data_IF_493023536830
#
_entry.id   IF_493023536830
#
_cell.length_a   1.000
_cell.length_b   1.000
_cell.length_c   1.000
_cell.angle_alpha   90.00
_cell.angle_beta   90.00
_cell.angle_gamma   90.00
#
_symmetry.space_group_name_H-M   'P 1'
#
loop_
_entity.id
_entity.type
_entity.pdbx_description
1 polymer ?
2 non-polymer ?
3 water ?
#
# COMPACT_ATOMS: atom_id res chain seq x y z
N UNK A 25 22.72 5.53 12.61
CA UNK A 25 23.74 4.72 13.29
C UNK A 25 23.21 4.13 14.59
N UNK A 26 23.07 4.97 15.62
CA UNK A 26 22.36 4.64 16.84
C UNK A 26 20.96 4.08 16.54
N UNK A 27 20.33 4.63 15.50
CA UNK A 27 19.02 4.19 15.01
C UNK A 27 18.98 2.74 14.50
N UNK A 28 19.95 2.37 13.67
CA UNK A 28 19.89 1.07 12.99
C UNK A 28 19.87 -0.10 13.99
N UNK A 29 20.83 -0.11 14.91
CA UNK A 29 20.95 -1.19 15.86
C UNK A 29 19.71 -1.25 16.73
N UNK A 30 19.22 -0.08 17.10
CA UNK A 30 17.97 0.04 17.86
C UNK A 30 16.85 -0.73 17.17
N UNK A 31 16.64 -0.41 15.90
CA UNK A 31 15.64 -1.08 15.05
C UNK A 31 15.95 -2.57 14.96
N UNK A 32 17.23 -2.90 14.85
CA UNK A 32 17.68 -4.28 14.69
C UNK A 32 17.30 -5.15 15.90
N UNK A 33 17.55 -4.63 17.11
CA UNK A 33 17.24 -5.35 18.34
C UNK A 33 15.73 -5.50 18.49
N UNK A 34 15.01 -4.42 18.22
CA UNK A 34 13.55 -4.42 18.32
C UNK A 34 12.96 -5.42 17.33
N UNK A 35 13.44 -5.35 16.10
CA UNK A 35 13.04 -6.28 15.05
C UNK A 35 13.33 -7.72 15.49
N UNK A 36 14.49 -7.95 16.08
CA UNK A 36 14.84 -9.27 16.61
C UNK A 36 14.05 -9.68 17.88
N UNK A 37 13.44 -8.71 18.57
CA UNK A 37 12.66 -9.01 19.78
C UNK A 37 11.27 -9.53 19.40
N UNK A 38 10.79 -9.15 18.21
CA UNK A 38 9.65 -9.81 17.57
C UNK A 38 10.26 -11.14 17.09
N UNK A 39 9.77 -11.77 16.03
CA UNK A 39 10.37 -13.00 15.49
C UNK A 39 10.19 -14.21 16.43
N UNK A 40 10.22 -13.93 17.73
CA UNK A 40 10.53 -14.92 18.75
C UNK A 40 9.59 -14.73 19.94
N UNK A 41 9.47 -13.48 20.38
CA UNK A 41 8.44 -13.12 21.34
C UNK A 41 7.09 -13.42 20.72
N UNK A 42 6.16 -13.88 21.55
CA UNK A 42 4.82 -14.13 21.08
C UNK A 42 4.02 -12.86 21.23
N UNK A 43 3.01 -12.67 20.37
CA UNK A 43 2.09 -11.54 20.47
C UNK A 43 1.54 -11.36 21.89
N UNK A 44 1.29 -10.12 22.29
CA UNK A 44 0.85 -9.83 23.64
C UNK A 44 1.97 -9.26 24.50
N UNK A 45 3.20 -9.72 24.26
CA UNK A 45 4.37 -9.16 24.94
C UNK A 45 4.39 -7.62 24.87
N UNK A 46 4.40 -6.94 26.03
CA UNK A 46 4.49 -5.48 25.99
C UNK A 46 5.85 -5.00 25.51
N UNK A 47 5.85 -3.99 24.66
CA UNK A 47 7.09 -3.37 24.24
C UNK A 47 7.56 -2.50 25.38
N UNK A 48 8.86 -2.57 25.72
CA UNK A 48 9.44 -1.67 26.72
C UNK A 48 9.05 -0.22 26.46
N UNK A 49 8.84 0.57 27.53
CA UNK A 49 8.36 1.96 27.40
C UNK A 49 9.34 2.80 26.58
N UNK A 50 8.81 3.63 25.68
CA UNK A 50 9.63 4.39 24.74
C UNK A 50 10.76 5.17 25.41
N UNK A 51 10.52 5.64 26.63
CA UNK A 51 11.50 6.45 27.36
C UNK A 51 12.56 5.58 28.03
N UNK A 52 12.19 4.32 28.32
CA UNK A 52 13.16 3.33 28.78
C UNK A 52 14.13 2.93 27.67
N UNK A 53 13.57 2.72 26.48
CA UNK A 53 14.35 2.31 25.30
C UNK A 53 15.39 3.35 24.90
N UNK A 54 15.04 4.62 25.06
CA UNK A 54 15.96 5.71 24.74
C UNK A 54 17.25 5.63 25.57
N UNK A 55 17.13 5.23 26.83
CA UNK A 55 18.32 5.11 27.68
C UNK A 55 19.02 3.78 27.45
N UNK A 56 18.23 2.71 27.36
CA UNK A 56 18.78 1.36 27.16
C UNK A 56 19.67 1.24 25.92
N UNK A 57 19.62 2.25 25.05
CA UNK A 57 20.45 2.29 23.85
C UNK A 57 21.21 3.61 23.69
N UNK A 58 21.11 4.48 24.70
CA UNK A 58 21.64 5.85 24.64
C UNK A 58 21.39 6.51 23.29
N UNK A 59 20.14 6.44 22.85
CA UNK A 59 19.70 7.11 21.64
C UNK A 59 18.64 8.16 21.96
N UNK A 60 18.46 9.13 21.07
CA UNK A 60 17.43 10.14 21.26
C UNK A 60 16.04 9.48 21.27
N UNK A 61 15.09 10.18 21.87
CA UNK A 61 13.80 9.63 22.21
C UNK A 61 12.87 9.68 21.01
N UNK A 62 13.21 10.54 20.06
CA UNK A 62 12.54 10.63 18.77
C UNK A 62 13.02 9.51 17.86
N UNK A 63 14.28 9.14 17.98
CA UNK A 63 14.83 8.03 17.23
C UNK A 63 14.13 6.73 17.67
N UNK A 64 13.58 6.75 18.89
CA UNK A 64 12.83 5.62 19.39
C UNK A 64 11.43 5.57 18.75
N UNK A 65 10.76 6.72 18.67
CA UNK A 65 9.47 6.81 17.97
C UNK A 65 9.54 6.24 16.58
N UNK A 66 10.51 6.74 15.83
CA UNK A 66 10.74 6.32 14.46
C UNK A 66 10.82 4.82 14.29
N UNK A 67 11.75 4.20 15.01
CA UNK A 67 11.93 2.75 14.99
C UNK A 67 10.61 2.04 15.31
N UNK A 68 9.92 2.48 16.35
CA UNK A 68 8.68 1.84 16.78
C UNK A 68 7.56 2.00 15.75
N UNK A 69 7.35 3.23 15.28
CA UNK A 69 6.28 3.49 14.32
C UNK A 69 6.49 2.73 13.01
N UNK A 70 7.75 2.65 12.57
CA UNK A 70 8.12 1.75 11.47
C UNK A 70 7.66 0.32 11.71
N UNK A 71 7.92 -0.21 12.90
CA UNK A 71 7.56 -1.57 13.27
C UNK A 71 6.05 -1.76 13.48
N UNK A 72 5.34 -0.71 13.86
CA UNK A 72 3.88 -0.75 13.81
C UNK A 72 3.40 -0.86 12.35
N UNK A 73 3.89 0.01 11.46
CA UNK A 73 3.43 0.00 10.09
C UNK A 73 3.90 -1.27 9.35
N UNK A 74 5.13 -1.69 9.65
CA UNK A 74 5.67 -2.95 9.13
C UNK A 74 4.97 -4.15 9.77
N UNK A 75 4.11 -3.90 10.77
CA UNK A 75 3.21 -4.91 11.32
C UNK A 75 3.73 -5.84 12.42
N UNK A 76 4.93 -5.54 12.92
CA UNK A 76 5.53 -6.37 13.97
C UNK A 76 5.06 -5.90 15.34
N UNK A 77 4.80 -4.61 15.46
CA UNK A 77 4.21 -4.04 16.67
C UNK A 77 2.76 -3.63 16.42
N UNK A 78 1.98 -3.53 17.49
CA UNK A 78 0.61 -3.06 17.39
C UNK A 78 0.24 -2.14 18.56
N UNK A 79 -0.29 -0.97 18.25
CA UNK A 79 -0.67 0.02 19.28
C UNK A 79 -2.15 -0.11 19.68
N UNK A 80 -2.37 -0.41 20.95
CA UNK A 80 -3.72 -0.50 21.51
C UNK A 80 -3.97 0.75 22.34
N UNK A 81 -4.88 1.60 21.86
CA UNK A 81 -4.96 2.99 22.32
C UNK A 81 -5.19 3.20 23.82
N UNK A 82 -5.85 2.24 24.46
CA UNK A 82 -5.98 2.27 25.91
C UNK A 82 -4.79 1.61 26.60
N UNK A 83 -4.30 0.51 26.03
CA UNK A 83 -3.34 -0.34 26.72
C UNK A 83 -1.87 0.04 26.46
N UNK A 84 -1.40 -0.10 25.22
CA UNK A 84 -0.04 0.28 24.86
C UNK A 84 0.40 -0.22 23.50
N UNK A 85 1.67 -0.61 23.38
CA UNK A 85 2.17 -1.24 22.16
C UNK A 85 2.78 -2.61 22.51
N UNK A 86 2.54 -3.60 21.67
CA UNK A 86 2.94 -4.98 21.96
C UNK A 86 3.48 -5.65 20.70
N UNK A 87 4.21 -6.76 20.90
CA UNK A 87 4.57 -7.63 19.79
C UNK A 87 3.26 -8.07 19.15
N UNK A 88 3.18 -7.94 17.82
CA UNK A 88 1.94 -8.19 17.11
C UNK A 88 1.93 -9.55 16.39
N UNK A 89 0.73 -10.01 16.08
CA UNK A 89 0.57 -11.15 15.18
C UNK A 89 1.00 -10.68 13.79
N UNK A 90 1.18 -11.61 12.84
CA UNK A 90 1.45 -11.15 11.47
C UNK A 90 0.24 -10.46 10.90
N UNK A 91 0.45 -9.64 9.88
CA UNK A 91 -0.68 -8.99 9.25
C UNK A 91 -1.58 -10.05 8.63
N UNK A 92 -2.88 -9.77 8.67
CA UNK A 92 -3.86 -10.52 7.94
C UNK A 92 -3.62 -10.39 6.42
N UNK A 93 -3.84 -11.48 5.70
CA UNK A 93 -3.63 -11.51 4.26
C UNK A 93 -4.94 -11.64 3.51
N UNK A 94 -4.98 -11.08 2.33
CA UNK A 94 -6.13 -11.28 1.50
C UNK A 94 -5.63 -11.26 0.08
N UNK A 95 -6.23 -12.05 -0.78
CA UNK A 95 -5.79 -12.14 -2.15
C UNK A 95 -6.31 -10.94 -2.93
N UNK A 96 -5.48 -10.39 -3.79
CA UNK A 96 -5.95 -9.40 -4.76
C UNK A 96 -6.84 -10.07 -5.77
N UNK A 97 -8.11 -10.25 -5.43
CA UNK A 97 -8.98 -10.97 -6.34
C UNK A 97 -10.44 -10.80 -5.94
N UNK A 98 -11.32 -10.85 -6.94
CA UNK A 98 -12.74 -10.84 -6.67
C UNK A 98 -13.08 -12.17 -5.98
N UNK A 99 -13.24 -12.12 -4.67
CA UNK A 99 -13.26 -13.32 -3.86
C UNK A 99 -13.87 -13.00 -2.49
N UNK A 100 -14.04 -14.03 -1.66
CA UNK A 100 -14.67 -13.90 -0.35
C UNK A 100 -13.72 -13.39 0.74
N UNK A 101 -14.13 -12.33 1.42
CA UNK A 101 -13.44 -11.88 2.63
C UNK A 101 -13.68 -12.88 3.77
N UNK A 102 -14.86 -13.51 3.78
CA UNK A 102 -15.18 -14.46 4.83
C UNK A 102 -14.29 -15.74 4.77
N UNK A 103 -14.18 -16.33 3.58
CA UNK A 103 -13.37 -17.52 3.36
C UNK A 103 -11.88 -17.29 3.70
N UNK A 104 -11.36 -16.11 3.36
CA UNK A 104 -9.97 -15.79 3.67
C UNK A 104 -9.71 -15.58 5.15
N UNK A 105 -10.63 -14.94 5.86
CA UNK A 105 -10.42 -14.74 7.29
C UNK A 105 -10.46 -16.09 7.97
N UNK A 106 -11.48 -16.87 7.60
CA UNK A 106 -11.66 -18.18 8.23
C UNK A 106 -10.44 -19.08 7.97
N UNK A 107 -9.94 -19.08 6.75
CA UNK A 107 -8.75 -19.89 6.44
C UNK A 107 -7.55 -19.52 7.30
N UNK A 108 -7.53 -18.30 7.85
CA UNK A 108 -6.45 -17.87 8.72
C UNK A 108 -6.78 -17.98 10.22
N UNK A 109 -7.91 -18.60 10.54
CA UNK A 109 -8.28 -18.84 11.92
C UNK A 109 -8.87 -17.61 12.58
N UNK A 110 -9.67 -16.87 11.82
CA UNK A 110 -10.22 -15.59 12.28
C UNK A 110 -11.71 -15.55 12.07
N UNK A 111 -12.46 -15.19 13.09
CA UNK A 111 -13.89 -15.02 12.88
C UNK A 111 -14.14 -13.68 12.16
N UNK A 112 -14.81 -13.74 11.00
CA UNK A 112 -15.11 -12.56 10.21
C UNK A 112 -16.48 -11.98 10.52
N UNK A 113 -16.52 -10.75 10.99
CA UNK A 113 -17.80 -10.08 11.14
C UNK A 113 -17.81 -8.83 10.28
N UNK A 114 -19.01 -8.41 9.92
CA UNK A 114 -19.18 -7.20 9.13
C UNK A 114 -20.15 -6.29 9.91
N UNK A 115 -20.14 -4.99 9.65
CA UNK A 115 -21.19 -4.13 10.19
C UNK A 115 -21.61 -3.04 9.23
N UNK A 116 -22.91 -3.02 8.93
CA UNK A 116 -23.46 -2.04 8.01
C UNK A 116 -23.45 -0.67 8.66
N UNK A 117 -22.55 0.19 8.21
CA UNK A 117 -22.42 1.50 8.77
C UNK A 117 -23.50 2.39 8.20
N UNK A 118 -23.67 2.32 6.89
CA UNK A 118 -24.71 3.10 6.26
C UNK A 118 -25.15 2.50 4.94
N UNK A 119 -26.41 2.75 4.59
CA UNK A 119 -26.90 2.43 3.26
C UNK A 119 -27.98 3.43 2.91
N UNK A 120 -27.78 4.12 1.79
CA UNK A 120 -28.65 5.21 1.43
C UNK A 120 -28.44 5.56 -0.03
N UNK A 121 -29.34 6.40 -0.55
CA UNK A 121 -29.21 6.86 -1.92
C UNK A 121 -28.56 8.23 -1.91
N UNK A 122 -27.76 8.51 -2.93
CA UNK A 122 -27.12 9.81 -3.04
C UNK A 122 -27.11 10.23 -4.50
N UNK A 123 -26.45 11.34 -4.79
CA UNK A 123 -26.42 11.83 -6.16
C UNK A 123 -24.99 12.08 -6.56
N UNK A 124 -24.61 11.50 -7.69
CA UNK A 124 -23.22 11.52 -8.10
C UNK A 124 -22.74 12.91 -8.48
N UNK A 125 -21.57 13.28 -7.99
CA UNK A 125 -20.81 14.36 -8.61
C UNK A 125 -20.41 13.86 -9.99
N UNK A 126 -19.84 14.71 -10.83
CA UNK A 126 -19.66 14.34 -12.23
C UNK A 126 -18.74 13.14 -12.41
N UNK A 127 -17.75 12.96 -11.52
CA UNK A 127 -16.82 11.86 -11.75
C UNK A 127 -17.36 10.51 -11.29
N UNK A 128 -18.03 10.49 -10.14
CA UNK A 128 -18.71 9.26 -9.69
C UNK A 128 -19.63 8.79 -10.79
N UNK A 129 -20.19 9.76 -11.50
CA UNK A 129 -21.00 9.50 -12.67
C UNK A 129 -20.17 8.93 -13.82
N UNK A 130 -18.96 9.45 -14.00
CA UNK A 130 -18.08 8.96 -15.06
C UNK A 130 -17.75 7.50 -14.81
N UNK A 131 -17.40 7.21 -13.56
CA UNK A 131 -17.20 5.85 -13.06
C UNK A 131 -18.40 4.94 -13.29
N UNK A 132 -19.58 5.42 -12.91
CA UNK A 132 -20.76 4.57 -12.99
C UNK A 132 -21.42 4.64 -14.36
N UNK A 133 -20.82 5.45 -15.24
CA UNK A 133 -21.39 5.71 -16.57
C UNK A 133 -22.83 6.16 -16.43
N UNK A 134 -23.03 7.18 -15.61
CA UNK A 134 -24.36 7.74 -15.39
C UNK A 134 -24.28 9.25 -15.44
N UNK A 135 -25.44 9.90 -15.44
CA UNK A 135 -25.48 11.34 -15.57
C UNK A 135 -25.07 12.00 -14.27
N UNK A 136 -24.42 13.15 -14.38
CA UNK A 136 -24.22 14.00 -13.23
C UNK A 136 -25.55 14.13 -12.47
N UNK A 137 -25.50 14.10 -11.15
CA UNK A 137 -26.71 14.23 -10.38
C UNK A 137 -27.50 12.95 -10.30
N UNK A 138 -27.10 11.94 -11.08
CA UNK A 138 -27.72 10.62 -11.07
C UNK A 138 -27.75 9.95 -9.71
N UNK A 139 -28.80 9.17 -9.44
CA UNK A 139 -28.98 8.61 -8.11
C UNK A 139 -28.15 7.34 -7.95
N UNK A 140 -27.50 7.23 -6.81
CA UNK A 140 -26.52 6.18 -6.55
C UNK A 140 -26.82 5.47 -5.24
N UNK A 141 -26.93 4.15 -5.29
CA UNK A 141 -26.99 3.43 -4.03
C UNK A 141 -25.60 3.39 -3.44
N UNK A 142 -25.46 3.82 -2.17
CA UNK A 142 -24.17 3.72 -1.48
C UNK A 142 -24.25 2.82 -0.24
N UNK A 143 -23.23 1.99 -0.07
CA UNK A 143 -23.17 1.03 1.03
C UNK A 143 -21.82 1.11 1.74
N UNK A 144 -21.84 1.36 3.06
CA UNK A 144 -20.60 1.42 3.83
C UNK A 144 -20.56 0.30 4.85
N UNK A 145 -19.51 -0.51 4.80
CA UNK A 145 -19.36 -1.65 5.69
C UNK A 145 -18.12 -1.51 6.55
N UNK A 146 -18.24 -1.81 7.83
CA UNK A 146 -17.05 -1.98 8.64
C UNK A 146 -16.69 -3.48 8.73
N UNK A 147 -15.54 -3.86 8.18
CA UNK A 147 -15.05 -5.22 8.22
C UNK A 147 -14.30 -5.49 9.50
N UNK A 148 -14.69 -6.57 10.18
CA UNK A 148 -14.02 -6.94 11.42
C UNK A 148 -13.43 -8.34 11.37
N UNK A 149 -12.46 -8.58 12.25
CA UNK A 149 -11.79 -9.86 12.37
C UNK A 149 -11.48 -10.07 13.83
N UNK A 150 -12.10 -11.10 14.41
CA UNK A 150 -12.10 -11.31 15.87
C UNK A 150 -12.66 -10.11 16.62
N UNK A 151 -13.45 -9.30 15.90
CA UNK A 151 -14.09 -8.12 16.47
C UNK A 151 -13.24 -6.87 16.40
N UNK A 152 -12.03 -7.00 15.87
CA UNK A 152 -11.17 -5.85 15.65
C UNK A 152 -11.37 -5.33 14.21
N UNK A 153 -11.83 -4.06 14.07
CA UNK A 153 -12.04 -3.45 12.74
C UNK A 153 -10.77 -3.48 11.89
N UNK A 154 -10.91 -3.80 10.61
CA UNK A 154 -9.78 -3.92 9.71
C UNK A 154 -9.89 -2.98 8.52
N UNK A 155 -11.13 -2.80 8.07
CA UNK A 155 -11.37 -2.02 6.87
C UNK A 155 -12.69 -1.29 6.89
N UNK A 156 -12.74 -0.21 6.14
CA UNK A 156 -14.00 0.42 5.80
C UNK A 156 -14.13 0.35 4.30
N UNK A 157 -15.30 -0.10 3.84
CA UNK A 157 -15.56 -0.38 2.43
C UNK A 157 -16.83 0.32 1.98
N UNK A 158 -16.71 1.14 0.94
CA UNK A 158 -17.83 1.91 0.45
C UNK A 158 -18.09 1.55 -1.02
N UNK A 159 -19.27 1.00 -1.29
CA UNK A 159 -19.63 0.57 -2.64
C UNK A 159 -20.68 1.48 -3.26
N UNK A 160 -20.49 1.81 -4.53
CA UNK A 160 -21.42 2.67 -5.23
C UNK A 160 -21.99 1.98 -6.46
N UNK A 161 -23.31 1.89 -6.54
CA UNK A 161 -23.96 1.35 -7.74
C UNK A 161 -24.98 2.33 -8.32
N UNK A 162 -25.16 2.28 -9.64
CA UNK A 162 -26.20 3.06 -10.31
C UNK A 162 -27.60 2.58 -9.94
N UNK A 163 -28.32 3.38 -9.16
CA UNK A 163 -29.67 3.06 -8.72
C UNK A 163 -30.61 2.80 -9.89
N UNK A 164 -30.39 3.50 -11.00
CA UNK A 164 -31.28 3.37 -12.14
C UNK A 164 -31.03 2.04 -12.84
N UNK A 165 -29.76 1.72 -13.05
CA UNK A 165 -29.39 0.43 -13.59
C UNK A 165 -29.86 -0.73 -12.69
N UNK A 166 -30.04 -0.46 -11.39
CA UNK A 166 -30.49 -1.51 -10.46
C UNK A 166 -31.67 -1.05 -9.60
N UNK A 167 -32.83 -0.83 -10.25
CA UNK A 167 -34.06 -0.19 -9.75
C UNK A 167 -34.33 -0.27 -8.24
N UNK A 168 -34.39 -1.47 -7.67
CA UNK A 168 -34.80 -1.59 -6.27
C UNK A 168 -33.78 -2.31 -5.40
N UNK A 169 -32.50 -2.13 -5.72
CA UNK A 169 -31.42 -2.93 -5.18
C UNK A 169 -31.41 -2.99 -3.66
N UNK A 170 -31.54 -1.83 -3.03
CA UNK A 170 -31.49 -1.73 -1.58
C UNK A 170 -32.57 -2.61 -0.97
N UNK A 171 -33.78 -2.44 -1.47
CA UNK A 171 -34.93 -3.16 -0.97
C UNK A 171 -34.67 -4.67 -1.09
N UNK A 172 -34.00 -5.08 -2.16
CA UNK A 172 -33.68 -6.49 -2.37
C UNK A 172 -32.56 -7.00 -1.46
N UNK A 173 -31.71 -6.12 -0.97
CA UNK A 173 -30.58 -6.53 -0.14
C UNK A 173 -31.00 -7.07 1.22
N UNK A 174 -32.23 -6.73 1.61
CA UNK A 174 -32.82 -7.21 2.86
C UNK A 174 -32.80 -8.73 2.90
N UNK A 175 -33.06 -9.34 1.75
CA UNK A 175 -33.14 -10.78 1.70
C UNK A 175 -31.85 -11.42 1.20
N UNK A 176 -30.72 -10.74 1.40
CA UNK A 176 -29.44 -11.28 0.95
C UNK A 176 -28.27 -10.88 1.87
N UNK A 177 -27.30 -11.78 2.00
CA UNK A 177 -26.10 -11.48 2.77
C UNK A 177 -24.99 -10.96 1.83
N UNK A 178 -24.90 -11.53 0.64
CA UNK A 178 -23.89 -11.08 -0.30
C UNK A 178 -24.51 -10.18 -1.37
N UNK A 179 -24.02 -8.95 -1.46
CA UNK A 179 -24.41 -8.05 -2.53
C UNK A 179 -24.30 -8.73 -3.90
N UNK A 180 -23.28 -9.55 -4.08
CA UNK A 180 -23.02 -10.13 -5.39
C UNK A 180 -23.89 -11.36 -5.64
N UNK A 181 -24.41 -11.92 -4.56
CA UNK A 181 -25.42 -12.95 -4.66
C UNK A 181 -26.71 -12.29 -5.09
N UNK A 182 -26.99 -11.14 -4.48
CA UNK A 182 -28.17 -10.36 -4.83
C UNK A 182 -28.18 -9.98 -6.31
N UNK A 183 -27.06 -9.49 -6.84
CA UNK A 183 -26.98 -9.08 -8.24
C UNK A 183 -27.10 -10.22 -9.24
N UNK A 184 -26.58 -11.38 -8.89
CA UNK A 184 -26.63 -12.55 -9.77
C UNK A 184 -28.05 -13.12 -9.86
N UNK A 185 -28.69 -13.30 -8.71
CA UNK A 185 -30.01 -13.91 -8.66
C UNK A 185 -31.11 -12.99 -9.11
N UNK A 186 -31.03 -11.73 -8.72
CA UNK A 186 -32.10 -10.76 -8.99
C UNK A 186 -31.93 -10.03 -10.31
N UNK A 187 -30.71 -9.64 -10.66
CA UNK A 187 -30.52 -8.82 -11.84
C UNK A 187 -29.82 -9.60 -12.91
N UNK A 188 -29.47 -10.84 -12.58
CA UNK A 188 -28.69 -11.70 -13.49
C UNK A 188 -27.47 -10.93 -13.97
N UNK A 189 -26.73 -10.43 -12.99
CA UNK A 189 -25.51 -9.68 -13.22
C UNK A 189 -24.40 -10.32 -12.39
N UNK A 190 -23.32 -10.70 -13.06
CA UNK A 190 -22.20 -11.36 -12.42
C UNK A 190 -20.93 -10.52 -12.63
N UNK A 191 -20.16 -10.32 -11.56
CA UNK A 191 -18.86 -9.65 -11.71
C UNK A 191 -17.94 -10.50 -12.58
N UNK A 192 -17.27 -9.89 -13.54
CA UNK A 192 -16.49 -10.64 -14.54
C UNK A 192 -15.07 -10.11 -14.73
N UNK A 193 -14.87 -8.86 -14.35
CA UNK A 193 -13.56 -8.24 -14.43
C UNK A 193 -13.54 -7.01 -13.55
N UNK A 194 -12.42 -6.74 -12.92
CA UNK A 194 -12.27 -5.48 -12.20
C UNK A 194 -10.90 -4.89 -12.41
N UNK A 195 -10.86 -3.58 -12.54
CA UNK A 195 -9.58 -2.88 -12.47
C UNK A 195 -9.43 -2.39 -11.03
N UNK A 196 -8.29 -2.69 -10.43
CA UNK A 196 -8.13 -2.40 -9.03
C UNK A 196 -6.88 -1.57 -8.80
N UNK A 197 -7.01 -0.55 -7.97
CA UNK A 197 -5.89 0.32 -7.65
C UNK A 197 -5.51 0.18 -6.18
N UNK A 198 -4.22 0.04 -5.93
CA UNK A 198 -3.70 -0.06 -4.57
C UNK A 198 -2.79 1.11 -4.35
N UNK A 199 -2.98 1.85 -3.26
CA UNK A 199 -2.12 2.99 -2.97
C UNK A 199 -2.13 3.31 -1.51
N UNK A 200 -1.30 4.27 -1.10
CA UNK A 200 -1.25 4.67 0.29
C UNK A 200 -2.20 5.81 0.55
N UNK A 201 -2.52 5.97 1.83
CA UNK A 201 -3.53 6.87 2.34
C UNK A 201 -3.29 7.02 3.85
N UNK A 202 -3.57 8.18 4.43
CA UNK A 202 -3.46 8.36 5.87
C UNK A 202 -4.85 8.28 6.43
N UNK A 203 -4.99 7.67 7.61
CA UNK A 203 -6.29 7.57 8.25
C UNK A 203 -6.81 8.97 8.62
N UNK A 204 -7.91 9.34 7.99
CA UNK A 204 -8.59 10.59 8.31
C UNK A 204 -9.19 10.44 9.71
N UNK A 205 -9.61 11.57 10.32
CA UNK A 205 -10.33 11.53 11.61
C UNK A 205 -11.52 10.59 11.64
N UNK A 206 -12.44 10.69 10.67
CA UNK A 206 -13.60 9.80 10.63
C UNK A 206 -13.18 8.32 10.51
N UNK A 207 -12.16 8.07 9.70
CA UNK A 207 -11.66 6.73 9.46
C UNK A 207 -11.05 6.15 10.73
N UNK A 208 -10.13 6.91 11.33
CA UNK A 208 -9.48 6.51 12.60
C UNK A 208 -10.51 6.18 13.67
N UNK A 209 -11.56 7.00 13.77
CA UNK A 209 -12.63 6.76 14.70
C UNK A 209 -13.37 5.45 14.53
N UNK A 210 -13.82 5.15 13.32
CA UNK A 210 -14.53 3.90 13.07
C UNK A 210 -13.61 2.68 13.29
N UNK A 211 -12.33 2.85 13.02
CA UNK A 211 -11.38 1.75 13.03
C UNK A 211 -10.69 1.60 14.37
N UNK A 212 -10.83 2.62 15.22
CA UNK A 212 -10.15 2.64 16.51
C UNK A 212 -8.63 2.69 16.40
N UNK A 213 -8.11 3.45 15.45
CA UNK A 213 -6.66 3.65 15.33
C UNK A 213 -6.28 5.11 15.58
N UNK A 214 -5.02 5.45 15.33
CA UNK A 214 -4.62 6.84 15.31
C UNK A 214 -4.97 7.50 14.00
N UNK A 215 -5.16 8.81 14.05
CA UNK A 215 -5.00 9.66 12.88
C UNK A 215 -3.48 9.78 12.73
N UNK A 216 -2.92 9.83 11.53
CA UNK A 216 -3.44 9.19 10.35
C UNK A 216 -2.49 7.99 10.21
N UNK A 217 -2.94 6.84 10.68
CA UNK A 217 -2.21 5.61 10.46
C UNK A 217 -2.15 5.39 8.95
N UNK A 218 -1.00 4.93 8.43
CA UNK A 218 -0.91 4.64 6.99
C UNK A 218 -1.87 3.54 6.58
N UNK A 219 -2.49 3.67 5.42
CA UNK A 219 -3.58 2.80 5.05
C UNK A 219 -3.35 2.22 3.69
N UNK A 220 -3.93 1.07 3.43
CA UNK A 220 -4.00 0.59 2.08
C UNK A 220 -5.34 1.04 1.54
N UNK A 221 -5.29 1.89 0.52
CA UNK A 221 -6.50 2.39 -0.13
C UNK A 221 -6.70 1.66 -1.43
N UNK A 222 -7.81 0.92 -1.50
CA UNK A 222 -8.14 0.17 -2.69
C UNK A 222 -9.32 0.81 -3.43
N UNK A 223 -9.17 0.97 -4.74
CA UNK A 223 -10.26 1.42 -5.57
C UNK A 223 -10.57 0.37 -6.63
N UNK A 224 -11.84 0.05 -6.79
CA UNK A 224 -12.26 -1.05 -7.66
C UNK A 224 -13.35 -0.64 -8.63
N UNK A 225 -12.99 -0.69 -9.89
CA UNK A 225 -13.92 -0.55 -10.99
C UNK A 225 -14.30 -1.97 -11.44
N UNK A 226 -15.57 -2.33 -11.32
CA UNK A 226 -16.02 -3.68 -11.67
C UNK A 226 -16.94 -3.66 -12.89
N UNK A 227 -16.79 -4.65 -13.78
CA UNK A 227 -17.67 -4.77 -14.94
C UNK A 227 -18.13 -6.20 -15.12
N UNK A 228 -19.35 -6.38 -15.63
CA UNK A 228 -19.95 -7.72 -15.71
C UNK A 228 -19.66 -8.49 -16.99
N UNK A 229 -20.32 -9.64 -17.13
CA UNK A 229 -20.00 -10.58 -18.19
C UNK A 229 -20.36 -10.03 -19.58
N UNK A 230 -21.18 -8.98 -19.65
CA UNK A 230 -21.41 -8.30 -20.93
C UNK A 230 -20.64 -6.98 -21.01
N UNK A 231 -19.75 -6.77 -20.05
CA UNK A 231 -18.81 -5.66 -20.09
C UNK A 231 -19.23 -4.26 -19.65
N UNK A 232 -20.40 -4.08 -19.05
CA UNK A 232 -20.80 -2.77 -18.56
C UNK A 232 -20.41 -2.59 -17.09
N UNK A 233 -20.11 -1.34 -16.68
CA UNK A 233 -19.75 -1.05 -15.28
C UNK A 233 -20.86 -1.45 -14.30
N UNK A 234 -20.48 -2.03 -13.18
CA UNK A 234 -21.43 -2.54 -12.20
C UNK A 234 -21.38 -1.72 -10.92
N UNK A 235 -20.17 -1.34 -10.53
CA UNK A 235 -19.95 -0.72 -9.25
C UNK A 235 -18.63 0.01 -9.24
N UNK A 236 -18.51 0.95 -8.32
CA UNK A 236 -17.22 1.50 -7.96
C UNK A 236 -17.07 1.40 -6.43
N UNK A 237 -15.95 0.83 -6.00
CA UNK A 237 -15.71 0.61 -4.58
C UNK A 237 -14.49 1.37 -4.06
N UNK A 238 -14.64 2.00 -2.90
CA UNK A 238 -13.55 2.71 -2.26
C UNK A 238 -13.33 2.14 -0.85
N UNK A 239 -12.11 1.69 -0.59
CA UNK A 239 -11.84 0.94 0.63
C UNK A 239 -10.52 1.34 1.22
N UNK A 240 -10.49 1.46 2.54
CA UNK A 240 -9.24 1.65 3.25
C UNK A 240 -9.05 0.50 4.24
N UNK A 241 -7.89 -0.15 4.14
CA UNK A 241 -7.46 -1.24 5.04
C UNK A 241 -6.35 -0.75 5.98
N UNK A 242 -6.50 -1.04 7.28
CA UNK A 242 -5.47 -0.75 8.28
C UNK A 242 -4.07 -1.21 7.82
N UNK A 243 -3.14 -0.28 7.69
CA UNK A 243 -1.85 -0.62 7.15
C UNK A 243 -1.03 -1.41 8.15
N UNK A 244 -1.39 -1.28 9.41
CA UNK A 244 -0.62 -1.95 10.44
C UNK A 244 -0.98 -3.45 10.51
N UNK A 245 -2.22 -3.78 10.16
CA UNK A 245 -2.75 -5.11 10.37
C UNK A 245 -3.07 -5.91 9.09
N UNK A 246 -2.82 -5.34 7.91
CA UNK A 246 -3.36 -5.91 6.67
C UNK A 246 -2.37 -5.89 5.50
N UNK A 247 -2.46 -6.91 4.65
CA UNK A 247 -1.71 -6.93 3.40
C UNK A 247 -2.44 -7.70 2.31
N UNK A 248 -2.02 -7.47 1.07
CA UNK A 248 -2.66 -8.12 -0.07
C UNK A 248 -1.65 -8.96 -0.83
N UNK A 249 -2.13 -10.07 -1.38
CA UNK A 249 -1.24 -10.97 -2.08
C UNK A 249 -1.73 -11.12 -3.49
N UNK A 250 -0.81 -11.04 -4.44
CA UNK A 250 -1.12 -11.28 -5.84
C UNK A 250 -0.31 -12.47 -6.41
N UNK A 251 -0.89 -13.23 -7.33
CA UNK A 251 -0.12 -14.32 -7.90
C UNK A 251 -0.04 -14.13 -9.40
N UNK A 252 1.19 -14.10 -9.91
CA UNK A 252 1.45 -13.74 -11.31
C UNK A 252 2.06 -14.86 -12.18
N UNK A 253 1.92 -14.71 -13.50
CA UNK A 253 2.45 -15.67 -14.49
C UNK A 253 3.45 -15.07 -15.47
N UNK A 254 4.42 -15.88 -15.84
CA UNK A 254 5.33 -15.72 -17.00
C UNK A 254 6.04 -14.37 -17.06
N UNK B 23 -11.56 23.58 14.67
CA UNK B 23 -11.12 22.46 15.49
C UNK B 23 -11.05 21.18 14.63
N UNK B 24 -12.06 20.35 14.79
CA UNK B 24 -12.44 19.41 13.76
C UNK B 24 -12.96 20.17 12.51
N UNK B 25 -13.88 21.15 12.69
CA UNK B 25 -14.29 21.94 11.52
C UNK B 25 -13.13 22.60 10.80
N UNK B 26 -12.12 23.03 11.55
CA UNK B 26 -11.02 23.72 10.89
C UNK B 26 -10.22 22.79 9.99
N UNK B 27 -10.02 21.55 10.42
CA UNK B 27 -9.37 20.55 9.58
C UNK B 27 -10.17 20.33 8.27
N UNK B 28 -11.48 20.19 8.39
CA UNK B 28 -12.32 20.00 7.22
C UNK B 28 -12.25 21.17 6.27
N UNK B 29 -12.30 22.39 6.80
CA UNK B 29 -12.36 23.53 5.93
C UNK B 29 -11.04 23.73 5.21
N UNK B 30 -9.95 23.55 5.95
CA UNK B 30 -8.63 23.63 5.35
C UNK B 30 -8.40 22.51 4.31
N UNK B 31 -8.87 21.30 4.60
CA UNK B 31 -8.70 20.25 3.62
C UNK B 31 -9.67 20.41 2.46
N UNK B 32 -10.89 20.94 2.68
CA UNK B 32 -11.77 21.21 1.53
C UNK B 32 -11.06 22.18 0.60
N UNK B 33 -10.46 23.20 1.19
CA UNK B 33 -9.88 24.30 0.44
C UNK B 33 -8.74 23.85 -0.44
N UNK B 34 -7.84 23.07 0.12
CA UNK B 34 -6.64 22.71 -0.61
C UNK B 34 -7.01 21.70 -1.69
N UNK B 35 -7.99 20.86 -1.37
CA UNK B 35 -8.56 19.94 -2.33
C UNK B 35 -9.08 20.65 -3.57
N UNK B 36 -9.85 21.71 -3.36
CA UNK B 36 -10.42 22.48 -4.47
C UNK B 36 -9.33 23.16 -5.28
N UNK B 37 -8.29 23.59 -4.57
CA UNK B 37 -7.10 24.11 -5.23
C UNK B 37 -6.54 23.06 -6.19
N UNK B 38 -6.47 21.80 -5.76
CA UNK B 38 -5.88 20.76 -6.61
C UNK B 38 -6.76 20.42 -7.80
N UNK B 39 -8.07 20.57 -7.64
CA UNK B 39 -9.02 20.27 -8.71
C UNK B 39 -9.21 21.44 -9.67
N UNK B 40 -8.67 22.61 -9.34
CA UNK B 40 -8.93 23.76 -10.21
C UNK B 40 -7.66 24.48 -10.66
N UNK B 41 -6.51 24.08 -10.13
CA UNK B 41 -5.27 24.70 -10.58
C UNK B 41 -4.38 23.65 -11.26
N UNK B 42 -3.53 24.12 -12.17
CA UNK B 42 -2.68 23.22 -12.92
C UNK B 42 -1.58 22.67 -12.04
N UNK B 43 -1.07 21.48 -12.36
CA UNK B 43 0.01 20.92 -11.53
C UNK B 43 1.20 21.88 -11.53
N UNK B 44 1.85 22.06 -10.39
CA UNK B 44 2.95 23.00 -10.31
C UNK B 44 2.58 24.27 -9.58
N UNK B 45 1.28 24.50 -9.43
CA UNK B 45 0.77 25.65 -8.72
C UNK B 45 1.15 25.54 -7.24
N UNK B 46 1.89 26.54 -6.75
CA UNK B 46 2.55 26.55 -5.43
C UNK B 46 1.61 26.83 -4.25
N UNK B 47 1.73 25.97 -3.23
CA UNK B 47 0.93 26.06 -2.02
C UNK B 47 1.64 27.02 -1.10
N UNK B 48 0.90 27.88 -0.41
CA UNK B 48 1.57 28.74 0.58
C UNK B 48 2.25 27.89 1.64
N UNK B 49 3.33 28.39 2.24
CA UNK B 49 3.96 27.59 3.28
C UNK B 49 3.05 27.42 4.48
N UNK B 50 3.34 26.39 5.25
CA UNK B 50 2.51 25.99 6.37
C UNK B 50 2.13 27.15 7.32
N UNK B 51 3.06 28.07 7.56
CA UNK B 51 2.81 29.17 8.49
C UNK B 51 1.78 30.18 7.97
N UNK B 52 1.82 30.43 6.67
CA UNK B 52 0.82 31.24 6.02
C UNK B 52 -0.57 30.61 6.18
N UNK B 53 -0.67 29.32 5.85
CA UNK B 53 -1.93 28.60 5.97
C UNK B 53 -2.49 28.66 7.38
N UNK B 54 -1.62 28.50 8.37
CA UNK B 54 -2.07 28.55 9.75
C UNK B 54 -2.61 29.96 10.07
N UNK B 55 -1.96 30.98 9.54
CA UNK B 55 -2.42 32.35 9.80
C UNK B 55 -3.73 32.62 9.05
N UNK B 56 -3.77 32.26 7.78
CA UNK B 56 -4.97 32.49 7.00
C UNK B 56 -6.17 31.65 7.45
N UNK B 57 -5.92 30.55 8.14
CA UNK B 57 -7.05 29.72 8.54
C UNK B 57 -7.21 29.71 10.06
N UNK B 58 -6.30 30.37 10.76
CA UNK B 58 -6.42 30.55 12.20
C UNK B 58 -6.57 29.16 12.86
N UNK B 59 -5.67 28.26 12.44
CA UNK B 59 -5.69 26.87 12.89
C UNK B 59 -4.27 26.52 13.30
N UNK B 60 -4.16 25.56 14.22
CA UNK B 60 -2.86 25.10 14.68
C UNK B 60 -2.05 24.53 13.52
N UNK B 61 -0.73 24.63 13.65
CA UNK B 61 0.20 24.11 12.65
C UNK B 61 0.11 22.61 12.56
N UNK B 62 -0.23 21.98 13.68
CA UNK B 62 -0.54 20.58 13.73
C UNK B 62 -1.58 20.24 12.67
N UNK B 63 -2.74 20.90 12.75
CA UNK B 63 -3.83 20.63 11.84
C UNK B 63 -3.42 20.85 10.38
N UNK B 64 -2.66 21.91 10.13
CA UNK B 64 -2.26 22.28 8.79
C UNK B 64 -1.34 21.21 8.22
N UNK B 65 -0.37 20.78 9.03
CA UNK B 65 0.54 19.72 8.62
C UNK B 65 -0.22 18.43 8.30
N UNK B 66 -1.22 18.11 9.12
CA UNK B 66 -1.99 16.90 8.90
C UNK B 66 -2.74 16.91 7.57
N UNK B 67 -3.38 18.02 7.26
CA UNK B 67 -4.16 18.15 6.05
C UNK B 67 -3.26 18.12 4.82
N UNK B 68 -2.13 18.82 4.94
CA UNK B 68 -1.11 18.85 3.91
C UNK B 68 -0.60 17.44 3.67
N UNK B 69 -0.29 16.76 4.76
CA UNK B 69 0.24 15.40 4.71
C UNK B 69 -0.75 14.42 4.10
N UNK B 70 -2.03 14.55 4.44
CA UNK B 70 -3.02 13.69 3.81
C UNK B 70 -3.02 13.89 2.33
N UNK B 71 -2.86 15.11 1.88
CA UNK B 71 -3.00 15.39 0.46
C UNK B 71 -1.78 14.94 -0.35
N UNK B 72 -0.61 15.08 0.23
CA UNK B 72 0.63 14.57 -0.37
C UNK B 72 0.58 13.04 -0.51
N UNK B 73 0.14 12.36 0.53
CA UNK B 73 0.13 10.92 0.48
C UNK B 73 -0.95 10.43 -0.51
N UNK B 74 -2.07 11.13 -0.57
CA UNK B 74 -3.12 10.84 -1.54
C UNK B 74 -2.68 11.10 -2.99
N UNK B 75 -1.60 11.85 -3.17
CA UNK B 75 -1.10 12.18 -4.49
C UNK B 75 -1.54 13.53 -5.07
N UNK B 76 -2.35 14.27 -4.32
CA UNK B 76 -2.87 15.57 -4.78
C UNK B 76 -1.84 16.68 -4.69
N UNK B 77 -1.08 16.70 -3.61
CA UNK B 77 0.00 17.67 -3.44
C UNK B 77 1.35 16.98 -3.51
N UNK B 78 2.34 17.69 -4.00
CA UNK B 78 3.68 17.14 -4.03
C UNK B 78 4.63 18.06 -3.28
N UNK B 79 5.38 17.45 -2.38
CA UNK B 79 6.43 18.13 -1.64
C UNK B 79 7.73 18.01 -2.41
N UNK B 80 8.45 19.12 -2.55
CA UNK B 80 9.78 19.11 -3.17
C UNK B 80 10.72 19.80 -2.20
N UNK B 81 11.72 19.08 -1.74
CA UNK B 81 12.43 19.45 -0.52
C UNK B 81 12.96 20.89 -0.47
N UNK B 82 13.79 21.27 -1.43
CA UNK B 82 14.36 22.61 -1.41
C UNK B 82 13.34 23.69 -1.78
N UNK B 83 12.23 23.28 -2.37
CA UNK B 83 11.33 24.23 -3.00
C UNK B 83 10.06 24.45 -2.16
N UNK B 84 9.17 23.46 -2.13
CA UNK B 84 7.95 23.55 -1.34
C UNK B 84 6.88 22.59 -1.82
N UNK B 85 5.63 22.92 -1.56
CA UNK B 85 4.50 22.07 -1.90
C UNK B 85 3.79 22.61 -3.13
N UNK B 86 3.35 21.73 -4.01
CA UNK B 86 2.70 22.17 -5.24
C UNK B 86 1.56 21.25 -5.55
N UNK B 87 0.59 21.72 -6.33
CA UNK B 87 -0.41 20.83 -6.90
C UNK B 87 0.34 19.82 -7.77
N UNK B 88 -0.06 18.55 -7.69
CA UNK B 88 0.71 17.47 -8.29
C UNK B 88 0.10 16.94 -9.58
N UNK B 89 0.93 16.40 -10.47
CA UNK B 89 0.41 15.51 -11.52
C UNK B 89 -0.03 14.23 -10.81
N UNK B 90 -0.89 13.42 -11.44
CA UNK B 90 -1.32 12.19 -10.75
C UNK B 90 -0.17 11.23 -10.40
N UNK B 91 -0.43 10.27 -9.50
CA UNK B 91 0.57 9.24 -9.18
C UNK B 91 1.00 8.47 -10.42
N UNK B 92 2.25 8.02 -10.40
CA UNK B 92 2.70 7.07 -11.39
C UNK B 92 2.04 5.71 -11.10
N UNK B 93 1.54 5.07 -12.16
CA UNK B 93 0.86 3.79 -12.07
C UNK B 93 1.66 2.65 -12.67
N UNK B 94 1.66 1.50 -12.03
CA UNK B 94 2.29 0.33 -12.63
C UNK B 94 1.39 -0.88 -12.45
N UNK B 95 1.17 -1.58 -13.56
CA UNK B 95 0.42 -2.82 -13.55
C UNK B 95 1.19 -3.84 -12.72
N UNK B 96 0.47 -4.57 -11.89
CA UNK B 96 1.00 -5.75 -11.23
C UNK B 96 1.11 -6.89 -12.22
N UNK B 97 2.33 -7.22 -12.60
CA UNK B 97 2.55 -8.23 -13.60
C UNK B 97 4.04 -8.49 -13.73
N UNK B 98 4.42 -9.70 -14.14
CA UNK B 98 5.83 -10.02 -14.28
C UNK B 98 6.50 -9.15 -15.34
N UNK B 99 5.76 -8.85 -16.41
CA UNK B 99 6.31 -8.23 -17.61
C UNK B 99 6.78 -6.77 -17.46
N UNK B 100 6.79 -6.04 -18.58
CA UNK B 100 7.58 -4.81 -18.73
C UNK B 100 7.14 -3.57 -17.95
N UNK B 101 7.94 -3.22 -16.96
CA UNK B 101 7.91 -1.92 -16.30
C UNK B 101 8.01 -0.77 -17.32
N UNK B 102 8.80 -0.99 -18.39
CA UNK B 102 9.20 0.07 -19.33
C UNK B 102 8.11 0.60 -20.26
N UNK B 103 7.33 -0.29 -20.83
CA UNK B 103 6.34 0.11 -21.82
C UNK B 103 5.22 0.92 -21.17
N UNK B 104 4.79 0.47 -19.98
CA UNK B 104 3.74 1.16 -19.24
C UNK B 104 4.21 2.54 -18.77
N UNK B 105 5.47 2.63 -18.34
CA UNK B 105 6.04 3.91 -17.98
C UNK B 105 6.08 4.86 -19.17
N UNK B 106 6.46 4.32 -20.33
CA UNK B 106 6.57 5.14 -21.54
C UNK B 106 5.20 5.60 -22.01
N UNK B 107 4.20 4.75 -21.81
CA UNK B 107 2.81 5.10 -22.08
C UNK B 107 2.40 6.37 -21.33
N UNK B 108 2.52 6.34 -20.00
CA UNK B 108 2.10 7.47 -19.16
C UNK B 108 2.93 8.74 -19.34
N UNK B 109 3.90 8.69 -20.24
CA UNK B 109 4.71 9.87 -20.54
C UNK B 109 5.98 9.99 -19.73
N UNK B 110 6.41 8.91 -19.12
CA UNK B 110 7.66 8.91 -18.36
C UNK B 110 8.67 7.98 -19.03
N UNK B 111 9.96 8.30 -18.93
CA UNK B 111 10.90 7.27 -19.31
C UNK B 111 11.67 6.79 -18.11
N UNK B 112 11.61 5.48 -17.88
CA UNK B 112 12.31 4.75 -16.83
C UNK B 112 13.81 4.80 -17.02
N UNK B 113 14.52 5.07 -15.94
CA UNK B 113 15.93 4.81 -15.89
C UNK B 113 16.24 4.16 -14.55
N UNK B 114 17.31 3.37 -14.51
CA UNK B 114 17.73 2.76 -13.25
C UNK B 114 19.15 3.14 -12.90
N UNK B 115 19.50 2.92 -11.65
CA UNK B 115 20.85 3.20 -11.19
C UNK B 115 21.20 2.14 -10.15
N UNK B 116 22.15 1.29 -10.50
CA UNK B 116 22.66 0.29 -9.57
C UNK B 116 23.17 1.00 -8.35
N UNK B 117 22.65 0.66 -7.19
CA UNK B 117 23.02 1.32 -5.94
C UNK B 117 24.09 0.51 -5.22
N UNK B 118 23.97 -0.81 -5.31
CA UNK B 118 24.88 -1.70 -4.60
C UNK B 118 24.79 -3.11 -5.16
N UNK B 119 25.88 -3.86 -4.99
CA UNK B 119 25.89 -5.28 -5.30
C UNK B 119 26.97 -5.95 -4.46
N UNK B 120 26.73 -7.19 -4.07
CA UNK B 120 27.68 -7.93 -3.26
C UNK B 120 27.11 -9.25 -2.78
N UNK B 121 27.80 -9.87 -1.84
CA UNK B 121 27.32 -11.12 -1.26
C UNK B 121 26.98 -10.92 0.21
N UNK B 122 25.93 -11.58 0.68
CA UNK B 122 25.55 -11.48 2.08
C UNK B 122 25.21 -12.86 2.64
N UNK B 123 25.08 -12.93 3.95
CA UNK B 123 24.84 -14.19 4.62
C UNK B 123 23.36 -14.30 4.93
N UNK B 124 22.76 -15.41 4.51
CA UNK B 124 21.32 -15.59 4.64
C UNK B 124 20.86 -15.87 6.07
N UNK B 125 19.81 -15.19 6.51
CA UNK B 125 19.13 -15.56 7.74
C UNK B 125 18.25 -16.77 7.46
N UNK B 126 17.55 -17.24 8.48
CA UNK B 126 16.80 -18.49 8.37
C UNK B 126 15.58 -18.35 7.47
N UNK B 127 14.97 -17.17 7.46
CA UNK B 127 13.81 -16.95 6.63
C UNK B 127 14.26 -16.82 5.18
N UNK B 128 15.29 -16.00 4.99
CA UNK B 128 15.88 -15.81 3.68
C UNK B 128 16.29 -17.14 3.08
N UNK B 129 16.84 -18.00 3.94
CA UNK B 129 17.25 -19.35 3.52
C UNK B 129 16.02 -20.18 3.16
N UNK B 130 14.96 -20.04 3.95
CA UNK B 130 13.72 -20.70 3.65
C UNK B 130 13.13 -20.24 2.32
N UNK B 131 13.14 -18.94 2.08
CA UNK B 131 12.62 -18.39 0.83
C UNK B 131 13.41 -18.91 -0.35
N UNK B 132 14.72 -18.67 -0.32
CA UNK B 132 15.62 -19.06 -1.38
C UNK B 132 15.98 -20.54 -1.38
N UNK B 133 15.44 -21.29 -0.40
CA UNK B 133 15.61 -22.74 -0.36
C UNK B 133 17.08 -23.18 -0.20
N UNK B 134 17.81 -22.50 0.68
CA UNK B 134 19.21 -22.78 0.89
C UNK B 134 19.45 -23.03 2.37
N UNK B 135 20.69 -23.41 2.69
CA UNK B 135 21.08 -23.58 4.07
C UNK B 135 21.27 -22.21 4.66
N UNK B 136 20.69 -21.99 5.83
CA UNK B 136 20.95 -20.76 6.57
C UNK B 136 22.45 -20.56 6.62
N UNK B 137 22.90 -19.32 6.38
CA UNK B 137 24.31 -19.01 6.32
C UNK B 137 24.89 -19.14 4.92
N UNK B 138 24.12 -19.73 4.01
CA UNK B 138 24.47 -19.77 2.60
C UNK B 138 24.56 -18.37 2.00
N UNK B 139 25.47 -18.17 1.06
CA UNK B 139 25.67 -16.85 0.48
C UNK B 139 24.56 -16.50 -0.52
N UNK B 140 24.18 -15.23 -0.48
CA UNK B 140 23.12 -14.69 -1.30
C UNK B 140 23.66 -13.52 -2.08
N UNK B 141 23.58 -13.58 -3.40
CA UNK B 141 23.84 -12.39 -4.21
C UNK B 141 22.75 -11.35 -3.96
N UNK B 142 23.15 -10.15 -3.57
CA UNK B 142 22.21 -9.08 -3.29
C UNK B 142 22.41 -7.91 -4.24
N UNK B 143 21.38 -7.57 -4.99
CA UNK B 143 21.44 -6.42 -5.89
C UNK B 143 20.48 -5.31 -5.46
N UNK B 144 20.89 -4.06 -5.61
CA UNK B 144 20.08 -2.91 -5.17
C UNK B 144 20.03 -1.82 -6.25
N UNK B 145 18.86 -1.59 -6.82
CA UNK B 145 18.73 -0.54 -7.82
C UNK B 145 17.80 0.57 -7.35
N UNK B 146 18.04 1.76 -7.86
CA UNK B 146 17.10 2.86 -7.68
C UNK B 146 16.37 3.08 -8.98
N UNK B 147 15.04 3.03 -8.95
CA UNK B 147 14.28 3.29 -10.16
C UNK B 147 13.80 4.74 -10.20
N UNK B 148 14.03 5.41 -11.32
CA UNK B 148 13.52 6.76 -11.52
C UNK B 148 12.54 6.80 -12.69
N UNK B 149 11.74 7.85 -12.69
CA UNK B 149 10.88 8.21 -13.82
C UNK B 149 11.13 9.68 -14.12
N UNK B 150 11.47 9.99 -15.38
CA UNK B 150 11.96 11.32 -15.74
C UNK B 150 12.95 11.87 -14.75
N UNK B 151 13.92 11.03 -14.37
CA UNK B 151 15.01 11.45 -13.51
C UNK B 151 14.63 11.45 -12.06
N UNK B 152 13.32 11.42 -11.80
CA UNK B 152 12.82 11.51 -10.42
C UNK B 152 12.74 10.13 -9.78
N UNK B 153 13.47 9.95 -8.66
CA UNK B 153 13.52 8.71 -7.88
C UNK B 153 12.14 8.27 -7.41
N UNK B 154 11.84 6.99 -7.60
CA UNK B 154 10.51 6.46 -7.35
C UNK B 154 10.54 5.28 -6.41
N UNK B 155 11.63 4.51 -6.47
CA UNK B 155 11.67 3.22 -5.81
C UNK B 155 13.06 2.70 -5.58
N UNK B 156 13.20 1.90 -4.52
CA UNK B 156 14.40 1.11 -4.27
C UNK B 156 14.09 -0.39 -4.31
N UNK B 157 14.82 -1.11 -5.14
CA UNK B 157 14.52 -2.50 -5.45
C UNK B 157 15.68 -3.43 -5.07
N UNK B 158 15.42 -4.37 -4.18
CA UNK B 158 16.49 -5.22 -3.68
C UNK B 158 16.21 -6.70 -3.96
N UNK B 159 17.00 -7.25 -4.85
CA UNK B 159 16.86 -8.63 -5.29
C UNK B 159 17.84 -9.56 -4.56
N UNK B 160 17.33 -10.71 -4.13
CA UNK B 160 18.16 -11.70 -3.47
C UNK B 160 18.16 -13.04 -4.21
N UNK B 161 19.34 -13.46 -4.65
CA UNK B 161 19.47 -14.75 -5.32
C UNK B 161 20.48 -15.65 -4.61
N UNK B 162 20.26 -16.95 -4.69
CA UNK B 162 21.14 -17.93 -4.07
C UNK B 162 22.50 -18.02 -4.77
N UNK B 163 23.56 -17.71 -4.03
CA UNK B 163 24.90 -17.70 -4.61
C UNK B 163 25.33 -19.11 -5.00
N UNK B 164 24.90 -20.08 -4.21
CA UNK B 164 25.19 -21.48 -4.52
C UNK B 164 24.50 -21.93 -5.80
N UNK B 165 23.29 -21.46 -6.03
CA UNK B 165 22.58 -21.91 -7.21
C UNK B 165 23.12 -21.23 -8.46
N UNK B 166 23.46 -19.95 -8.33
CA UNK B 166 23.88 -19.15 -9.50
C UNK B 166 25.26 -18.56 -9.32
N UNK B 167 26.28 -19.41 -9.15
CA UNK B 167 27.63 -18.92 -8.81
C UNK B 167 28.20 -17.96 -9.86
N UNK B 168 27.84 -18.18 -11.11
CA UNK B 168 28.40 -17.41 -12.20
C UNK B 168 27.60 -16.13 -12.47
N UNK B 169 26.50 -15.94 -11.77
CA UNK B 169 25.58 -14.86 -12.09
C UNK B 169 26.16 -13.45 -11.93
N UNK B 170 26.86 -13.20 -10.83
CA UNK B 170 27.26 -11.83 -10.52
C UNK B 170 28.21 -11.22 -11.55
N UNK B 171 29.20 -11.99 -11.99
CA UNK B 171 30.11 -11.54 -13.04
C UNK B 171 29.35 -11.28 -14.33
N UNK B 172 28.36 -12.12 -14.63
CA UNK B 172 27.54 -12.00 -15.83
C UNK B 172 26.80 -10.67 -15.97
N UNK B 173 26.39 -10.11 -14.84
CA UNK B 173 25.41 -9.02 -14.85
C UNK B 173 25.84 -7.80 -15.67
N UNK B 174 27.09 -7.41 -15.50
CA UNK B 174 27.66 -6.29 -16.23
C UNK B 174 27.45 -6.39 -17.74
N UNK B 175 27.20 -7.61 -18.24
CA UNK B 175 27.09 -7.84 -19.67
C UNK B 175 25.62 -7.90 -20.11
N UNK B 176 24.71 -7.55 -19.22
CA UNK B 176 23.29 -7.64 -19.56
C UNK B 176 22.48 -6.49 -18.98
N UNK B 177 21.46 -6.10 -19.76
CA UNK B 177 20.58 -4.98 -19.44
C UNK B 177 19.60 -5.36 -18.32
N UNK B 178 19.44 -6.66 -18.14
CA UNK B 178 18.41 -7.17 -17.24
C UNK B 178 18.93 -8.40 -16.52
N UNK B 179 18.62 -8.47 -15.24
CA UNK B 179 18.95 -9.63 -14.42
C UNK B 179 18.43 -10.90 -15.08
N UNK B 180 17.24 -10.80 -15.67
CA UNK B 180 16.49 -11.97 -16.10
C UNK B 180 16.92 -12.54 -17.45
N UNK B 181 17.45 -11.68 -18.31
CA UNK B 181 18.01 -12.16 -19.55
C UNK B 181 19.33 -12.86 -19.20
N UNK B 182 20.05 -12.29 -18.25
CA UNK B 182 21.24 -12.94 -17.69
C UNK B 182 20.92 -14.35 -17.17
N UNK B 183 19.83 -14.47 -16.41
CA UNK B 183 19.42 -15.76 -15.90
C UNK B 183 19.07 -16.66 -17.06
N UNK B 184 18.43 -16.10 -18.08
CA UNK B 184 18.04 -16.90 -19.22
C UNK B 184 19.25 -17.28 -20.06
N UNK B 185 20.27 -16.44 -20.03
CA UNK B 185 21.44 -16.64 -20.88
C UNK B 185 22.44 -17.62 -20.27
N UNK B 186 22.94 -17.33 -19.08
CA UNK B 186 23.91 -18.19 -18.43
C UNK B 186 23.28 -19.52 -18.02
N UNK B 187 22.19 -19.43 -17.28
CA UNK B 187 21.46 -20.60 -16.86
C UNK B 187 20.26 -20.67 -17.78
N UNK B 188 19.51 -21.74 -17.73
CA UNK B 188 18.42 -21.82 -18.68
C UNK B 188 17.17 -21.36 -17.93
N UNK B 189 17.41 -20.40 -17.04
CA UNK B 189 16.44 -20.06 -15.99
C UNK B 189 15.48 -18.93 -16.34
N UNK B 190 14.18 -19.24 -16.27
CA UNK B 190 13.15 -18.27 -16.58
C UNK B 190 12.16 -18.14 -15.44
N UNK B 191 11.78 -16.89 -15.12
CA UNK B 191 10.67 -16.61 -14.22
C UNK B 191 9.39 -17.18 -14.79
N UNK B 192 8.77 -18.11 -14.10
CA UNK B 192 7.53 -18.67 -14.57
C UNK B 192 6.34 -18.08 -13.82
N UNK B 193 6.51 -17.90 -12.51
CA UNK B 193 5.42 -17.60 -11.63
C UNK B 193 5.96 -16.81 -10.46
N UNK B 194 5.10 -16.07 -9.78
CA UNK B 194 5.54 -15.30 -8.63
C UNK B 194 4.40 -15.06 -7.70
N UNK B 195 4.75 -14.87 -6.42
CA UNK B 195 3.81 -14.42 -5.43
C UNK B 195 4.26 -13.06 -4.88
N UNK B 196 3.40 -12.06 -5.00
CA UNK B 196 3.72 -10.69 -4.60
C UNK B 196 2.86 -10.19 -3.46
N UNK B 197 3.52 -9.65 -2.45
CA UNK B 197 2.85 -9.07 -1.30
C UNK B 197 2.91 -7.55 -1.34
N UNK B 198 1.76 -6.89 -1.19
CA UNK B 198 1.72 -5.42 -1.08
C UNK B 198 1.30 -5.00 0.33
N UNK B 199 2.05 -4.08 0.94
CA UNK B 199 1.72 -3.58 2.26
C UNK B 199 2.26 -2.16 2.49
N UNK B 200 1.97 -1.59 3.65
CA UNK B 200 2.48 -0.26 3.95
C UNK B 200 3.76 -0.32 4.78
N UNK B 201 4.59 0.69 4.57
CA UNK B 201 5.89 0.80 5.24
C UNK B 201 6.25 2.29 5.39
N UNK B 202 7.09 2.62 6.36
CA UNK B 202 7.55 3.99 6.52
C UNK B 202 8.96 4.12 5.95
N UNK B 203 9.26 5.24 5.31
CA UNK B 203 10.56 5.39 4.71
C UNK B 203 11.64 5.42 5.80
N UNK B 204 12.59 4.49 5.73
CA UNK B 204 13.72 4.54 6.64
C UNK B 204 14.63 5.72 6.24
N UNK B 205 15.56 6.11 7.13
CA UNK B 205 16.45 7.21 6.74
C UNK B 205 17.26 6.93 5.47
N UNK B 206 17.71 5.71 5.26
CA UNK B 206 18.49 5.46 4.04
C UNK B 206 17.57 5.57 2.84
N UNK B 207 16.36 5.05 2.98
CA UNK B 207 15.38 5.10 1.90
C UNK B 207 14.99 6.53 1.56
N UNK B 208 14.68 7.32 2.58
CA UNK B 208 14.27 8.70 2.39
C UNK B 208 15.40 9.46 1.71
N UNK B 209 16.62 9.19 2.16
CA UNK B 209 17.80 9.79 1.58
C UNK B 209 17.86 9.54 0.09
N UNK B 210 17.79 8.28 -0.31
CA UNK B 210 18.01 7.91 -1.70
C UNK B 210 16.84 8.30 -2.60
N UNK B 211 15.65 8.47 -2.02
CA UNK B 211 14.48 8.79 -2.81
C UNK B 211 14.23 10.29 -2.86
N UNK B 212 14.91 11.01 -1.96
CA UNK B 212 14.70 12.44 -1.83
C UNK B 212 13.30 12.69 -1.28
N UNK B 213 13.01 12.12 -0.11
CA UNK B 213 11.73 12.33 0.56
C UNK B 213 11.94 12.54 2.04
N UNK B 214 10.86 12.79 2.78
CA UNK B 214 10.95 12.87 4.24
C UNK B 214 11.06 11.49 4.83
N UNK B 215 11.48 11.42 6.08
CA UNK B 215 11.72 10.13 6.68
C UNK B 215 10.42 9.40 7.00
N UNK B 216 9.43 10.05 7.58
CA UNK B 216 8.23 9.28 7.91
C UNK B 216 7.33 8.81 6.75
N UNK B 217 7.81 8.90 5.52
CA UNK B 217 6.93 8.77 4.37
C UNK B 217 6.35 7.35 4.20
N UNK B 218 5.02 7.24 4.19
CA UNK B 218 4.34 6.01 3.80
C UNK B 218 4.80 5.45 2.46
N UNK B 219 5.22 4.19 2.46
CA UNK B 219 5.62 3.53 1.23
C UNK B 219 4.72 2.34 0.92
N UNK B 220 4.69 1.94 -0.35
CA UNK B 220 4.12 0.67 -0.74
C UNK B 220 5.27 -0.33 -0.77
N UNK B 221 5.31 -1.24 0.17
CA UNK B 221 6.37 -2.23 0.13
C UNK B 221 5.92 -3.49 -0.63
N UNK B 222 6.68 -3.84 -1.67
CA UNK B 222 6.38 -5.02 -2.49
C UNK B 222 7.37 -6.14 -2.22
N UNK B 223 6.90 -7.26 -1.71
CA UNK B 223 7.73 -8.45 -1.57
C UNK B 223 7.42 -9.48 -2.67
N UNK B 224 8.44 -9.86 -3.45
CA UNK B 224 8.24 -10.84 -4.51
C UNK B 224 9.04 -12.14 -4.36
N UNK B 225 8.35 -13.25 -4.48
CA UNK B 225 8.98 -14.55 -4.42
C UNK B 225 8.71 -15.27 -5.73
N UNK B 226 9.75 -15.39 -6.57
CA UNK B 226 9.62 -15.95 -7.91
C UNK B 226 10.12 -17.40 -8.01
N UNK B 227 9.46 -18.18 -8.85
CA UNK B 227 9.83 -19.55 -9.19
C UNK B 227 10.14 -19.70 -10.68
N UNK B 228 11.09 -20.58 -11.02
CA UNK B 228 11.32 -20.89 -12.45
C UNK B 228 10.30 -21.93 -12.94
N UNK B 229 10.37 -22.28 -14.22
CA UNK B 229 9.41 -23.22 -14.82
C UNK B 229 9.34 -24.60 -14.14
N UNK B 230 10.38 -24.95 -13.39
CA UNK B 230 10.48 -26.27 -12.78
C UNK B 230 10.05 -26.24 -11.31
N UNK B 231 9.59 -25.09 -10.83
CA UNK B 231 9.02 -24.99 -9.50
C UNK B 231 10.07 -24.72 -8.45
N UNK B 232 11.17 -24.12 -8.87
CA UNK B 232 12.28 -23.83 -7.98
C UNK B 232 12.43 -22.32 -7.69
N UNK B 233 12.62 -21.95 -6.41
CA UNK B 233 12.83 -20.54 -6.04
C UNK B 233 14.02 -19.92 -6.75
N UNK B 234 13.78 -18.78 -7.37
CA UNK B 234 14.82 -18.08 -8.10
C UNK B 234 15.28 -16.83 -7.36
N UNK B 235 14.33 -16.01 -6.92
CA UNK B 235 14.68 -14.73 -6.31
C UNK B 235 13.69 -14.36 -5.22
N UNK B 236 14.19 -13.60 -4.25
CA UNK B 236 13.30 -12.91 -3.34
C UNK B 236 13.60 -11.42 -3.46
N UNK B 237 12.58 -10.64 -3.80
CA UNK B 237 12.72 -9.19 -3.99
C UNK B 237 11.90 -8.38 -2.98
N UNK B 238 12.59 -7.54 -2.21
CA UNK B 238 11.96 -6.53 -1.36
C UNK B 238 12.13 -5.13 -1.98
N UNK B 239 11.02 -4.41 -2.14
CA UNK B 239 11.03 -3.11 -2.81
C UNK B 239 10.18 -2.08 -2.07
N UNK B 240 10.57 -0.81 -2.15
CA UNK B 240 9.72 0.23 -1.62
C UNK B 240 9.44 1.28 -2.69
N UNK B 241 8.17 1.65 -2.81
CA UNK B 241 7.73 2.69 -3.73
C UNK B 241 7.20 3.81 -2.88
N UNK B 242 7.58 5.05 -3.22
CA UNK B 242 7.14 6.21 -2.47
C UNK B 242 5.64 6.42 -2.63
N UNK B 243 4.92 6.40 -1.51
CA UNK B 243 3.48 6.36 -1.54
C UNK B 243 2.82 7.63 -2.05
N UNK B 244 3.60 8.69 -2.22
CA UNK B 244 3.04 9.97 -2.65
C UNK B 244 2.96 10.07 -4.16
N UNK B 245 3.91 9.45 -4.84
CA UNK B 245 3.97 9.59 -6.28
C UNK B 245 3.61 8.32 -7.03
N UNK B 246 3.17 7.28 -6.31
CA UNK B 246 3.11 5.93 -6.90
C UNK B 246 1.87 5.11 -6.50
N UNK B 247 1.34 4.32 -7.44
CA UNK B 247 0.29 3.35 -7.10
C UNK B 247 0.31 2.15 -8.03
N UNK B 248 -0.35 1.07 -7.62
CA UNK B 248 -0.41 -0.13 -8.44
C UNK B 248 -1.81 -0.45 -8.94
N UNK B 249 -1.86 -0.91 -10.18
CA UNK B 249 -3.11 -1.28 -10.81
C UNK B 249 -3.11 -2.79 -11.09
N UNK B 250 -4.20 -3.46 -10.76
CA UNK B 250 -4.30 -4.88 -11.06
C UNK B 250 -5.54 -5.15 -11.89
N UNK B 251 -5.40 -6.05 -12.85
CA UNK B 251 -6.54 -6.52 -13.62
C UNK B 251 -7.02 -7.84 -13.02
N UNK B 252 -8.27 -7.87 -12.56
CA UNK B 252 -8.84 -9.05 -11.95
C UNK B 252 -9.88 -9.63 -12.89
N UNK B 253 -9.98 -10.95 -12.95
CA UNK B 253 -10.82 -11.64 -13.93
C UNK B 253 -11.43 -12.91 -13.36
X LIG C 1 -4.23 -18.21 14.68
X LIG C 1 -2.93 -18.28 14.09
X LIG C 1 -4.94 -16.94 14.24
X LIG C 1 -6.07 -16.70 15.10
X LIG D 1 -18.81 -10.95 2.04
X LIG D 1 -19.42 -10.63 0.78
X LIG D 1 -17.47 -11.67 1.86
X LIG D 1 -17.61 -13.04 1.44
X LIG E 1 5.62 11.93 -11.98
X LIG E 1 5.41 11.96 -10.56
X LIG E 1 7.12 11.97 -12.27
X LIG E 1 7.44 12.96 -13.28
X LIG F 1 12.32 -3.84 -16.71
X LIG F 1 11.49 -3.42 -17.80
X LIG F 1 11.49 -4.64 -15.72
X LIG F 1 11.74 -4.17 -14.38
X LIG G 1 -8.28 33.04 0.30
X LIG G 1 -9.02 31.80 0.28
X LIG G 1 -6.84 32.74 0.75
X LIG G 1 -6.83 32.17 2.08
#
# INVERSE_FOLDING_TARGET
>A
GSHMSTDVSSAENEGGATVRTARVPKYYRLKKHLLDMTRTQTPGTPVPPERTLAAEFDTSRTTVRQALQELVVEGRLERIQGKGTFVAKPKVSQALQLTSYTEDMRAQGLEPTSQLLDIGYITADDRLAGLLDITAGGRVLRIERLRMANGEPMAIETTHLSAKRFPALRRSLVKYTSLYTALAEVYDVHLAEAEETIETSLATPREAGLLGTDVGLPMLMLSRHSQDRTGQPVEWVRSVYRGDRYKFVARLKRPQD
>B
GSHMSTDVSSAENEGGATVRTARVPKYYRLKKHLLDMTRTQTPGTPVPPERTLAAEFDTSRTTVRQALQELVVEGRLERIQGKGTFVAKPKVSQALQLTSYTEDMRAQGLEPTSQLLDIGYITADDRLAGLLDITAGGRVLRIERLRMANGEPMAIETTHLSAKRFPALRRSLVKYTSLYTALAEVYDVHLAEAEETIETSLATPREAGLLGTDVGLPMLMLSRHSQDRTGQPVEWVRSVYRGDRYKFVARLKRPQD
>C hetero
1 EDO C1 O1 C2 O2
>D hetero
1 EDO C1 O1 C2 O2
>E hetero
1 EDO C1 O1 C2 O2
>F hetero
1 EDO C1 O1 C2 O2
>G hetero
1 EDO C1 O1 C2 O2
#
